data_IF_696176543208
#
_entry.id   IF_696176543208
#
_cell.length_a   1.000
_cell.length_b   1.000
_cell.length_c   1.000
_cell.angle_alpha   90.00
_cell.angle_beta   90.00
_cell.angle_gamma   90.00
#
_symmetry.space_group_name_H-M   'P 1'
#
loop_
_entity.id
_entity.type
_entity.pdbx_description
1 polymer ?
#
# COMPACT_ATOMS: atom_id res chain seq x y z
N UNK A 1 2.25 -16.74 4.37
CA UNK A 1 3.40 -15.67 4.20
C UNK A 1 3.39 -14.95 5.55
N UNK A 2 2.89 -14.06 6.11
CA UNK A 2 3.71 -13.63 7.72
C UNK A 2 3.94 -14.42 8.69
N UNK A 3 3.49 -15.44 8.54
CA UNK A 3 3.72 -16.50 9.91
C UNK A 3 4.77 -17.05 9.50
N UNK A 4 5.03 -17.48 8.35
CA UNK A 4 6.18 -18.34 7.97
C UNK A 4 7.08 -17.20 8.35
N UNK A 5 6.90 -16.01 7.68
CA UNK A 5 8.63 -15.03 7.39
C UNK A 5 8.92 -14.85 9.02
N UNK A 6 7.73 -14.67 10.00
CA UNK A 6 8.08 -14.52 11.22
C UNK A 6 8.49 -15.85 12.34
N UNK A 7 8.75 -17.20 11.79
CA UNK A 7 8.45 -17.93 12.33
C UNK A 7 10.37 -18.37 11.34
N UNK A 8 10.97 -18.55 10.16
CA UNK A 8 11.94 -18.24 9.99
C UNK A 8 12.71 -17.31 10.51
N UNK A 9 12.56 -15.93 11.00
CA UNK A 9 13.28 -15.02 11.36
C UNK A 9 13.47 -15.46 12.64
N UNK A 10 12.53 -15.63 13.42
CA UNK A 10 12.50 -16.35 14.74
C UNK A 10 13.65 -17.74 15.03
N UNK A 11 13.78 -18.16 13.80
CA UNK A 11 14.61 -19.39 13.79
C UNK A 11 16.04 -18.86 13.48
N UNK A 12 16.01 -17.94 12.70
CA UNK A 12 17.86 -17.38 12.74
C UNK A 12 18.27 -16.67 13.55
N UNK A 13 17.17 -15.77 14.03
CA UNK A 13 17.50 -15.10 15.96
C UNK A 13 17.73 -16.19 16.78
N UNK A 14 17.69 -17.52 16.61
CA UNK A 14 17.54 -18.47 17.60
C UNK A 14 19.01 -19.02 17.79
N UNK A 15 19.92 -19.11 17.22
CA UNK A 15 21.58 -18.87 16.96
C UNK A 15 22.30 -18.10 17.84
N UNK A 16 21.76 -17.03 18.13
CA UNK A 16 22.01 -15.54 19.25
C UNK A 16 21.98 -16.16 20.58
N UNK A 17 20.48 -16.98 20.89
CA UNK A 17 20.32 -17.16 22.09
C UNK A 17 21.24 -17.51 22.98
N UNK A 18 21.33 -17.69 24.22
CA UNK A 18 22.33 -18.33 24.79
C UNK A 18 23.56 -18.26 24.74
N UNK A 19 23.90 -16.96 23.68
CA UNK A 19 25.83 -17.20 23.76
C UNK A 19 25.80 -15.25 24.60
N UNK A 20 27.17 -15.86 25.68
CA UNK A 20 27.37 -14.70 26.37
C UNK A 20 28.08 -13.26 26.09
N UNK A 21 28.87 -13.82 24.76
CA UNK A 21 29.40 -12.69 23.89
C UNK A 21 29.05 -12.97 22.30
N UNK A 22 28.56 -12.14 21.96
CA UNK A 22 29.01 -12.04 20.26
C UNK A 22 30.03 -11.91 19.39
N UNK A 23 30.43 -12.68 18.49
CA UNK A 23 31.79 -12.31 17.29
C UNK A 23 30.90 -11.40 16.34
N UNK A 24 32.04 -10.88 15.81
CA UNK A 24 31.55 -10.31 13.86
C UNK A 24 31.11 -11.64 13.30
N UNK A 25 31.58 -12.54 13.39
CA UNK A 25 31.14 -14.29 12.90
C UNK A 25 29.81 -14.64 13.14
N UNK A 26 29.37 -14.85 13.91
CA UNK A 26 27.55 -14.46 14.50
C UNK A 26 27.06 -13.92 14.21
N UNK A 27 27.37 -12.78 14.22
CA UNK A 27 26.07 -11.13 13.34
C UNK A 27 26.26 -11.67 12.27
N UNK A 28 27.34 -12.04 11.42
CA UNK A 28 27.84 -11.80 9.87
C UNK A 28 26.94 -13.27 9.79
N UNK A 29 26.88 -15.09 10.60
CA UNK A 29 26.11 -15.80 9.98
C UNK A 29 24.56 -15.64 10.43
N UNK A 30 24.20 -14.92 11.69
CA UNK A 30 22.77 -14.35 11.58
C UNK A 30 21.56 -13.45 10.19
N UNK A 31 23.05 -12.28 10.45
CA UNK A 31 22.56 -11.10 9.24
C UNK A 31 22.31 -12.39 7.72
N UNK A 32 23.04 -13.23 7.52
CA UNK A 32 23.19 -14.13 6.01
C UNK A 32 21.89 -15.08 6.13
N UNK A 33 21.06 -15.47 7.56
CA UNK A 33 20.28 -16.38 7.70
C UNK A 33 18.62 -15.45 7.51
N UNK A 34 19.08 -13.98 8.30
CA UNK A 34 17.70 -13.30 7.47
C UNK A 34 17.83 -12.50 6.33
N UNK A 35 18.96 -12.67 5.87
CA UNK A 35 18.66 -12.41 4.26
C UNK A 35 18.22 -13.81 3.50
N UNK A 36 18.27 -14.64 3.73
CA UNK A 36 17.78 -15.79 2.92
C UNK A 36 16.26 -15.97 3.49
N UNK A 37 16.07 -15.62 4.91
CA UNK A 37 14.36 -15.71 4.75
C UNK A 37 13.64 -14.98 4.41
N UNK A 38 14.71 -13.52 3.80
CA UNK A 38 13.71 -11.93 3.61
C UNK A 38 13.65 -12.55 1.82
N UNK A 39 14.37 -12.90 1.60
CA UNK A 39 14.40 -13.20 -0.22
C UNK A 39 13.50 -14.15 -0.38
N UNK A 40 13.23 -15.72 -0.09
CA UNK A 40 12.66 -16.64 -0.06
C UNK A 40 11.14 -16.00 0.45
N UNK A 41 10.83 -14.90 0.83
CA UNK A 41 9.59 -14.23 1.18
C UNK A 41 9.44 -13.21 0.26
N UNK A 42 10.15 -13.50 -1.00
CA UNK A 42 9.95 -12.75 -2.01
C UNK A 42 10.17 -11.55 -1.82
N UNK A 43 11.02 -10.51 -0.99
CA UNK A 43 11.74 -9.68 -0.51
C UNK A 43 12.55 -8.77 -0.85
N UNK A 44 12.21 -7.53 -1.31
CA UNK A 44 13.33 -6.79 -3.09
C UNK A 44 14.28 -6.88 -2.84
N UNK A 45 15.08 -7.52 -3.39
CA UNK A 45 16.66 -7.80 -3.34
C UNK A 45 17.30 -6.23 -2.44
N UNK A 46 16.87 -5.02 -3.33
CA UNK A 46 17.18 -3.68 -2.99
C UNK A 46 17.25 -3.16 -1.67
N UNK A 47 16.20 -3.69 -1.01
CA UNK A 47 15.69 -3.68 0.33
C UNK A 47 16.06 -4.93 1.25
N UNK A 48 16.05 -5.67 0.66
CA UNK A 48 17.28 -7.01 1.55
C UNK A 48 18.96 -6.44 1.65
N UNK A 49 19.48 -5.86 0.84
CA UNK A 49 20.68 -5.37 0.88
C UNK A 49 20.62 -4.45 1.82
N UNK A 50 20.20 -3.25 1.97
CA UNK A 50 19.83 -2.10 2.79
C UNK A 50 19.42 -2.48 4.25
N UNK A 51 18.54 -3.59 4.68
CA UNK A 51 18.20 -3.68 5.30
C UNK A 51 19.15 -4.66 6.34
N UNK A 52 20.08 -5.85 5.81
CA UNK A 52 21.10 -6.48 5.92
C UNK A 52 22.86 -5.38 6.53
N UNK A 53 22.68 -4.37 5.70
CA UNK A 53 23.33 -3.83 6.00
C UNK A 53 23.25 -3.30 7.60
N UNK A 54 22.44 -2.24 7.10
CA UNK A 54 22.03 -1.46 8.43
C UNK A 54 21.95 -2.51 9.79
N UNK A 55 21.23 -3.23 10.03
CA UNK A 55 21.30 -4.78 10.82
C UNK A 55 23.50 -5.10 11.08
N UNK A 56 23.97 -5.29 10.52
CA UNK A 56 25.68 -5.16 10.38
C UNK A 56 26.23 -4.07 10.76
N UNK A 57 26.19 -2.95 10.40
CA UNK A 57 26.27 -1.69 11.05
C UNK A 57 26.00 -1.56 12.25
N UNK A 58 24.69 -1.67 12.87
CA UNK A 58 24.45 -0.79 14.06
C UNK A 58 25.02 -2.50 14.95
N UNK A 59 24.75 -3.23 14.84
CA UNK A 59 25.58 -4.82 15.45
C UNK A 59 26.60 -5.12 15.96
N UNK A 60 27.60 -4.26 15.21
CA UNK A 60 29.25 -3.78 15.35
C UNK A 60 29.49 -3.13 15.37
N UNK A 61 28.33 -2.00 16.01
CA UNK A 61 28.81 -0.58 16.65
C UNK A 61 28.66 -0.98 18.30
N UNK A 62 29.01 0.28 19.18
CA UNK A 62 29.09 0.51 20.19
C UNK A 62 27.98 0.00 20.90
N UNK A 63 26.52 0.08 20.01
CA UNK A 63 25.50 -0.58 20.83
C UNK A 63 25.55 -1.31 21.05
N UNK A 64 25.78 -2.63 20.77
CA UNK A 64 25.81 -4.06 21.36
C UNK A 64 27.33 -4.50 22.09
N UNK A 65 28.55 -3.63 21.98
CA UNK A 65 29.70 -4.00 22.63
C UNK A 65 29.75 -3.40 23.81
N UNK A 66 28.81 -2.65 24.39
CA UNK A 66 28.39 -2.12 25.63
C UNK A 66 27.12 -3.00 26.54
N UNK A 67 26.49 -4.15 26.22
CA UNK A 67 25.39 -4.73 26.26
C UNK A 67 25.37 -5.41 27.38
N UNK A 68 25.01 -5.61 28.34
CA UNK A 68 24.82 -6.67 28.98
C UNK A 68 24.35 -7.62 28.68
N UNK A 69 23.53 -7.88 27.68
CA UNK A 69 22.92 -9.03 26.96
C UNK A 69 22.49 -8.75 25.21
N UNK A 70 24.20 -9.34 24.85
CA UNK A 70 24.21 -8.66 23.15
C UNK A 70 23.19 -9.35 22.53
N UNK A 71 22.77 -10.35 22.37
CA UNK A 71 21.83 -11.51 22.07
C UNK A 71 20.34 -10.68 21.47
N UNK A 72 20.04 -10.18 23.08
CA UNK A 72 18.53 -9.12 22.89
C UNK A 72 18.95 -7.65 22.07
N UNK A 73 20.34 -7.44 22.59
CA UNK A 73 20.62 -5.91 21.65
C UNK A 73 20.27 -5.85 20.31
N UNK A 74 20.84 -7.51 19.63
CA UNK A 74 20.80 -7.77 17.82
C UNK A 74 19.28 -8.13 17.75
N UNK A 75 18.43 -8.55 18.63
CA UNK A 75 16.80 -8.74 18.25
C UNK A 75 16.71 -7.65 18.05
N UNK A 76 16.45 -6.83 19.01
CA UNK A 76 16.08 -5.15 19.25
C UNK A 76 16.61 -4.45 18.06
N UNK A 77 17.53 -4.49 17.53
CA UNK A 77 18.17 -3.82 16.36
C UNK A 77 17.04 -4.13 15.40
N UNK A 78 17.00 -5.46 14.91
CA UNK A 78 16.52 -5.96 13.54
C UNK A 78 14.81 -5.45 14.02
N UNK A 79 14.06 -5.51 15.14
CA UNK A 79 12.82 -5.24 15.28
C UNK A 79 12.82 -3.38 14.91
N UNK A 80 13.55 -2.94 15.38
CA UNK A 80 13.54 -1.54 14.90
C UNK A 80 13.98 -1.17 13.73
N UNK A 81 14.84 -1.77 12.81
CA UNK A 81 14.87 -2.07 11.64
C UNK A 81 13.88 -2.48 10.70
N UNK A 82 13.03 -3.53 11.40
CA UNK A 82 11.43 -3.78 10.58
C UNK A 82 10.52 -2.43 10.52
N UNK A 83 10.37 -2.25 11.94
CA UNK A 83 9.15 -0.66 11.91
C UNK A 83 9.94 0.13 11.02
N UNK A 84 11.01 -0.32 11.04
CA UNK A 84 11.61 1.39 10.10
C UNK A 84 11.17 0.99 8.75
N UNK A 85 11.26 0.08 8.13
CA UNK A 85 11.14 -0.36 6.98
C UNK A 85 9.81 0.07 6.72
N UNK A 86 8.54 -0.76 7.80
CA UNK A 86 7.37 -1.20 7.32
C UNK A 86 6.79 0.46 7.55
N UNK A 87 7.48 1.64 7.67
CA UNK A 87 7.28 3.06 8.15
C UNK A 87 6.85 3.50 9.04
N UNK A 88 7.52 2.95 10.01
CA UNK A 88 7.55 3.52 11.44
C UNK A 88 6.47 4.35 12.29
N UNK A 89 5.25 4.95 11.75
CA UNK A 89 4.41 5.72 12.59
C UNK A 89 3.14 5.57 11.52
N UNK A 90 2.08 5.48 12.41
CA UNK A 90 0.54 5.03 11.99
C UNK A 90 0.03 6.75 11.37
N UNK A 91 -0.01 6.26 10.51
CA UNK A 91 -0.32 7.50 9.42
C UNK A 91 -2.05 7.97 9.01
N UNK A 92 -2.88 8.73 9.36
CA UNK A 92 -4.24 8.77 9.09
C UNK A 92 -4.36 9.18 8.06
N UNK A 93 -6.09 9.05 7.51
CA UNK A 93 -5.96 9.89 5.84
C UNK A 93 -6.18 11.26 6.43
N UNK A 94 -5.74 12.11 5.36
CA UNK A 94 -5.78 13.63 5.66
C UNK A 94 -7.40 13.70 4.93
N UNK A 95 -8.22 14.14 5.86
CA UNK A 95 -9.24 14.93 5.59
C UNK A 95 -9.28 16.74 4.91
N UNK A 96 -10.17 16.83 4.00
CA UNK A 96 -9.83 17.91 3.43
C UNK A 96 -10.52 19.12 4.91
N UNK A 97 -10.44 20.42 4.40
CA UNK A 97 -10.67 21.41 5.80
C UNK A 97 -12.34 21.60 5.42
N UNK A 98 -12.32 21.37 3.96
CA UNK A 98 -14.30 22.21 3.37
C UNK A 98 -14.02 20.97 2.80
N UNK A 99 -15.28 20.47 2.88
CA UNK A 99 -15.89 18.66 1.96
C UNK A 99 -16.48 19.16 0.58
N UNK A 100 -15.98 18.20 -0.29
CA UNK A 100 -15.63 16.73 0.28
C UNK A 100 -14.54 16.85 0.62
N UNK A 101 -13.74 15.72 1.22
CA UNK A 101 -12.24 15.14 1.10
C UNK A 101 -12.54 14.72 -0.23
N UNK A 102 -11.33 14.26 -1.08
CA UNK A 102 -11.33 13.71 -2.41
C UNK A 102 -10.16 12.56 -2.48
N UNK A 103 -11.11 11.32 -2.22
CA UNK A 103 -9.87 10.43 -2.27
C UNK A 103 -9.60 9.67 -3.50
N UNK A 104 -8.61 9.92 -4.29
CA UNK A 104 -8.09 8.92 -5.48
C UNK A 104 -7.64 7.59 -5.49
N UNK A 105 -7.91 6.37 -5.92
CA UNK A 105 -7.44 5.09 -5.87
C UNK A 105 -7.03 4.81 -7.27
N UNK A 106 -5.76 4.56 -7.15
CA UNK A 106 -5.18 4.07 -8.19
C UNK A 106 -3.89 3.22 -8.16
N UNK A 107 -3.80 2.22 -9.10
CA UNK A 107 -2.84 0.99 -9.27
C UNK A 107 -2.84 0.00 -9.68
N UNK A 108 -2.46 -0.85 -9.80
CA UNK A 108 -2.41 -1.80 -10.87
C UNK A 108 -3.44 -2.87 -10.92
N UNK A 109 -3.80 -2.92 -12.31
CA UNK A 109 -5.01 -4.23 -12.35
C UNK A 109 -4.91 -4.90 -11.94
N UNK A 110 -6.31 -5.91 -11.29
CA UNK A 110 -6.42 -6.69 -10.05
C UNK A 110 -5.95 -6.58 -9.30
N UNK A 111 -5.42 -5.28 -8.61
CA UNK A 111 -4.48 -4.97 -7.42
C UNK A 111 -6.10 -4.58 -6.09
N UNK A 112 -7.00 -5.01 -6.59
CA UNK A 112 -8.51 -4.46 -5.51
C UNK A 112 -8.49 -3.55 -5.49
N UNK A 113 -8.50 -2.31 -6.51
CA UNK A 113 -9.39 -0.76 -6.02
C UNK A 113 -10.57 -1.01 -6.27
N UNK A 114 -11.28 -2.03 -6.88
CA UNK A 114 -12.65 -1.59 -6.75
C UNK A 114 -13.11 -2.26 -5.01
N UNK A 115 -12.84 -3.64 -4.95
CA UNK A 115 -13.26 -3.71 -3.42
C UNK A 115 -12.26 -3.27 -2.16
N UNK A 116 -11.47 -2.51 -2.34
CA UNK A 116 -11.39 -1.61 -1.32
C UNK A 116 -11.80 -0.20 -1.53
N UNK A 117 -12.43 0.15 -2.75
CA UNK A 117 -13.39 1.20 -2.46
C UNK A 117 -14.27 1.21 -1.56
N UNK A 118 -15.24 0.21 -2.27
CA UNK A 118 -16.11 -0.65 -0.49
C UNK A 118 -15.32 -0.65 0.44
N UNK A 119 -14.75 -1.08 1.29
CA UNK A 119 -14.22 -1.17 2.06
C UNK A 119 -13.62 -0.03 2.92
N UNK A 120 -12.86 0.79 1.71
CA UNK A 120 -12.93 2.47 2.84
C UNK A 120 -14.41 2.97 2.61
N UNK A 121 -15.21 2.92 2.19
CA UNK A 121 -16.68 3.59 2.27
C UNK A 121 -17.07 2.79 3.37
N UNK A 122 -17.52 1.61 3.87
CA UNK A 122 -18.03 1.50 4.78
C UNK A 122 -17.55 1.55 6.12
N UNK A 123 -15.80 1.54 5.97
CA UNK A 123 -15.23 1.67 7.02
C UNK A 123 -15.50 3.97 7.44
N UNK A 124 -15.59 4.40 6.47
CA UNK A 124 -15.28 5.68 6.68
C UNK A 124 -17.19 5.67 7.02
N UNK A 125 -17.80 5.28 6.46
CA UNK A 125 -19.46 5.19 6.51
C UNK A 125 -19.52 4.90 8.95
N UNK A 126 -18.98 4.25 9.18
CA UNK A 126 -18.86 3.44 10.30
C UNK A 126 -18.45 4.46 11.36
N UNK A 127 -17.85 5.51 10.67
CA UNK A 127 -16.99 6.65 11.62
C UNK A 127 -17.77 8.13 11.89
N UNK A 128 -19.21 7.81 10.50
CA UNK A 128 -20.57 8.90 10.81
C UNK A 128 -20.20 9.68 9.81
N UNK A 129 -19.04 9.13 8.25
CA UNK A 129 -19.06 10.36 7.21
C UNK A 129 -20.53 9.89 6.10
N UNK A 130 -20.29 10.69 4.94
CA UNK A 130 -21.44 10.12 4.44
C UNK A 130 -20.15 9.87 3.09
N UNK A 131 -19.93 8.80 2.06
CA UNK A 131 -18.94 8.54 1.35
C UNK A 131 -19.93 8.72 0.14
N UNK A 132 -19.21 8.80 -0.98
CA UNK A 132 -19.60 8.57 -2.48
C UNK A 132 -18.92 7.71 -2.92
N UNK A 133 -19.23 7.08 -3.73
CA UNK A 133 -18.08 6.32 -4.76
C UNK A 133 -18.66 7.09 -5.89
N UNK A 134 -17.55 6.67 -6.68
CA UNK A 134 -17.39 7.14 -8.31
C UNK A 134 -16.73 6.45 -9.17
N UNK A 135 -17.60 5.86 -10.21
CA UNK A 135 -17.24 4.78 -11.19
C UNK A 135 -16.18 5.26 -12.27
N UNK A 136 -15.07 5.57 -12.26
CA UNK A 136 -14.12 6.25 -13.25
C UNK A 136 -13.61 5.13 -13.82
N UNK A 137 -13.22 3.66 -13.55
CA UNK A 137 -12.72 2.61 -14.70
C UNK A 137 -14.07 2.23 -15.82
N UNK A 138 -14.22 2.94 -16.28
CA UNK A 138 -15.16 3.09 -17.50
C UNK A 138 -14.68 1.65 -18.43
N UNK A 139 -13.10 1.92 -18.46
CA UNK A 139 -12.65 0.66 -19.59
C UNK A 139 -12.84 -0.55 -19.42
N UNK A 140 -12.50 -1.25 -18.39
CA UNK A 140 -12.61 -2.43 -17.64
C UNK A 140 -14.53 -2.71 -18.05
N UNK A 141 -14.32 -4.06 -18.47
CA UNK A 141 -15.72 -4.95 -18.34
C UNK A 141 -16.24 -5.19 -17.09
N UNK A 142 -17.74 -4.46 -16.71
CA UNK A 142 -18.43 -4.80 -16.06
C UNK A 142 -17.69 -4.10 -14.61
N UNK A 143 -16.89 -3.36 -14.79
CA UNK A 143 -16.53 -2.34 -13.73
C UNK A 143 -17.27 -1.62 -12.67
N UNK A 144 -18.39 -0.63 -13.85
CA UNK A 144 -18.97 0.10 -12.92
C UNK A 144 -20.06 -0.59 -12.31
N UNK A 145 -20.72 -2.00 -13.08
CA UNK A 145 -21.63 -2.63 -12.38
C UNK A 145 -20.90 -3.43 -10.91
N UNK A 146 -19.83 -3.90 -11.37
CA UNK A 146 -18.81 -4.19 -9.93
C UNK A 146 -18.93 -3.18 -9.29
N UNK A 147 -18.82 -1.96 -9.34
CA UNK A 147 -18.75 -0.67 -7.99
C UNK A 147 -19.98 -0.63 -7.52
N UNK A 148 -20.85 -0.73 -8.14
CA UNK A 148 -22.49 -0.17 -7.74
C UNK A 148 -22.62 -1.64 -6.84
N UNK A 149 -22.44 -2.77 -7.04
CA UNK A 149 -22.95 -4.38 -6.50
C UNK A 149 -22.21 -3.92 -4.90
N UNK A 150 -20.66 -3.56 -5.21
CA UNK A 150 -19.92 -3.27 -3.85
C UNK A 150 -20.63 -2.02 -3.12
N UNK A 151 -20.84 -0.96 -3.88
CA UNK A 151 -21.67 -0.08 -2.41
C UNK A 151 -22.79 -0.30 -2.38
N UNK A 152 -23.35 -1.27 -2.92
CA UNK A 152 -24.48 -1.52 -2.79
C UNK A 152 -24.43 -2.81 -1.32
N UNK A 153 -23.54 -3.31 -1.26
CA UNK A 153 -22.80 -3.96 -0.16
C UNK A 153 -22.77 -3.67 1.17
N UNK A 154 -22.07 -1.90 0.68
CA UNK A 154 -21.68 -1.38 1.73
C UNK A 154 -22.38 -0.26 2.30
N UNK A 155 -23.93 -0.42 1.39
CA UNK A 155 -24.52 0.61 2.00
C UNK A 155 -24.29 2.08 1.48
N UNK A 156 -23.59 2.40 0.63
CA UNK A 156 -22.93 3.60 0.16
C UNK A 156 -23.50 3.75 -1.22
N UNK A 157 -23.49 5.24 -1.52
CA UNK A 157 -24.41 5.37 -2.64
C UNK A 157 -22.73 5.61 -3.87
N UNK A 158 -23.32 5.48 -5.48
CA UNK A 158 -22.12 5.03 -6.82
C UNK A 158 -22.74 5.94 -7.18
N UNK A 159 -22.04 7.06 -7.48
CA UNK A 159 -22.41 8.16 -8.93
C UNK A 159 -21.80 7.39 -10.24
N UNK A 160 -22.39 6.61 -11.14
CA UNK A 160 -22.33 5.80 -12.24
C UNK A 160 -23.07 6.14 -13.35
N UNK A 161 -22.58 7.79 -14.04
CA UNK A 161 -23.35 8.03 -15.29
C UNK A 161 -23.31 7.87 -16.69
N UNK A 162 -22.56 6.59 -16.57
CA UNK A 162 -22.00 6.30 -17.97
C UNK A 162 -22.18 4.43 -17.69
N UNK A 163 -22.25 4.00 -17.98
CA UNK A 163 -22.36 2.53 -18.97
C UNK A 163 -21.00 1.81 -18.47
N UNK A 164 -19.78 2.61 -18.37
CA UNK A 164 -18.89 1.95 -18.58
C UNK A 164 -18.82 1.24 -19.76
N UNK A 165 -17.45 -0.16 -19.54
CA UNK A 165 -17.12 -1.24 -20.99
C UNK A 165 -16.75 -0.27 -22.38
N UNK A 166 -15.81 0.95 -21.97
CA UNK A 166 -15.19 1.52 -23.04
C UNK A 166 -16.09 2.66 -23.05
N UNK A 167 -16.79 3.45 -22.51
CA UNK A 167 -18.18 4.46 -23.02
C UNK A 167 -18.07 5.30 -22.16
N UNK A 168 -17.67 6.45 -22.49
CA UNK A 168 -17.77 7.57 -21.53
C UNK A 168 -16.23 8.23 -21.05
N UNK A 169 -16.09 9.61 -20.55
CA UNK A 169 -15.05 10.07 -19.66
C UNK A 169 -14.84 9.94 -18.87
N UNK A 170 -13.41 9.71 -17.73
CA UNK A 170 -13.44 9.52 -16.83
C UNK A 170 -12.76 10.75 -16.08
N UNK A 171 -12.20 11.16 -16.94
CA UNK A 171 -11.80 12.76 -16.21
C UNK A 171 -13.18 13.23 -15.60
N UNK A 172 -14.20 13.46 -17.13
CA UNK A 172 -15.29 14.16 -17.09
C UNK A 172 -16.08 13.68 -15.97
N UNK A 173 -16.31 12.18 -15.62
CA UNK A 173 -17.03 11.24 -14.69
C UNK A 173 -16.47 11.87 -13.44
N UNK A 174 -15.32 11.90 -12.96
CA UNK A 174 -15.05 12.19 -11.84
C UNK A 174 -14.53 13.44 -11.17
N UNK A 175 -15.22 14.80 -12.48
CA UNK A 175 -15.51 15.65 -12.09
C UNK A 175 -16.67 16.17 -12.02
N UNK A 176 -17.78 15.42 -12.45
CA UNK A 176 -19.07 15.11 -12.16
C UNK A 176 -19.59 14.92 -10.76
N UNK A 177 -18.64 13.47 -10.47
CA UNK A 177 -18.73 12.63 -9.60
C UNK A 177 -18.78 13.87 -7.98
N UNK A 178 -17.91 14.98 -8.42
CA UNK A 178 -17.20 15.69 -7.14
C UNK A 178 -18.14 17.05 -6.88
N UNK A 179 -18.82 17.33 -7.68
CA UNK A 179 -20.25 18.27 -8.28
C UNK A 179 -21.32 17.63 -7.40
N UNK A 180 -21.65 16.75 -7.87
CA UNK A 180 -22.73 15.38 -6.95
C UNK A 180 -22.39 15.48 -5.78
N UNK A 181 -21.29 14.98 -5.24
CA UNK A 181 -21.42 15.23 -3.74
C UNK A 181 -21.26 16.50 -2.72
N UNK A 182 -20.88 17.36 -3.88
CA UNK A 182 -21.26 19.10 -3.18
C UNK A 182 -22.64 19.71 -3.11
N UNK A 183 -23.23 18.93 -4.26
CA UNK A 183 -24.75 19.82 -4.50
C UNK A 183 -24.84 18.36 -3.04
N UNK A 184 -25.07 17.52 -3.59
CA UNK A 184 -25.98 16.16 -2.26
C UNK A 184 -25.01 16.13 -0.83
N UNK A 185 -24.43 17.29 -0.72
CA UNK A 185 -23.49 17.00 0.78
C UNK A 185 -23.11 16.17 1.05
N UNK A 186 -22.64 14.99 0.54
CA UNK A 186 -21.48 13.72 0.58
C UNK A 186 -20.17 14.70 0.99
N UNK A 187 -19.79 14.25 2.32
CA UNK A 187 -18.25 14.83 3.10
C UNK A 187 -17.33 14.08 2.33
N UNK A 188 -17.07 13.00 1.56
CA UNK A 188 -16.06 12.20 1.45
C UNK A 188 -16.23 11.89 -0.37
N UNK A 189 -15.64 11.63 -1.37
CA UNK A 189 -15.43 11.32 -2.49
C UNK A 189 -14.33 10.12 -2.46
N UNK A 190 -14.74 9.12 -3.14
CA UNK A 190 -13.70 7.76 -3.34
C UNK A 190 -13.79 7.50 -4.80
N UNK A 191 -12.92 8.37 -5.55
CA UNK A 191 -12.57 7.85 -6.99
C UNK A 191 -12.11 6.61 -7.41
N UNK A 192 -12.82 5.37 -7.69
CA UNK A 192 -12.27 4.43 -8.32
C UNK A 192 -11.72 4.65 -9.79
N UNK A 193 -10.57 4.34 -10.29
CA UNK A 193 -9.99 4.20 -11.54
C UNK A 193 -9.79 3.04 -12.15
N UNK A 194 -9.67 2.65 -13.72
CA UNK A 194 -8.87 1.69 -14.06
C UNK A 194 -7.64 1.28 -13.63
N UNK A 195 -7.17 -0.31 -13.28
CA UNK A 195 -6.05 -0.61 -13.48
C UNK A 195 -5.05 -0.86 -14.71
N UNK A 196 -3.93 -1.07 -14.04
CA UNK A 196 -2.69 -0.71 -15.10
C UNK A 196 -1.84 -1.45 -15.00
N UNK A 197 -1.75 -1.84 -15.91
CA UNK A 197 0.63 -2.53 -16.15
C UNK A 197 1.59 -1.52 -16.10
N UNK A 198 2.09 -1.20 -14.99
CA UNK A 198 3.11 0.02 -15.01
C UNK A 198 3.90 0.35 -16.16
N UNK A 199 3.64 0.24 -17.25
CA UNK A 199 4.64 0.72 -18.94
C UNK A 199 3.73 0.88 -19.55
N UNK A 200 2.31 1.28 -19.37
CA UNK A 200 1.33 1.77 -19.96
C UNK A 200 1.26 3.35 -20.07
N UNK A 201 1.72 4.24 -21.09
CA UNK A 201 2.11 5.49 -21.01
C UNK A 201 0.66 6.22 -21.44
N UNK A 202 -0.12 5.74 -21.99
CA UNK A 202 -1.57 6.65 -22.21
C UNK A 202 -2.55 6.37 -21.15
N UNK A 203 -2.46 5.24 -20.44
CA UNK A 203 -3.38 5.20 -19.17
C UNK A 203 -2.58 5.56 -18.14
N UNK A 204 -1.62 5.67 -18.11
CA UNK A 204 -0.93 7.05 -16.93
C UNK A 204 -0.96 8.21 -16.71
N UNK A 205 -1.10 8.74 -18.17
CA UNK A 205 -1.34 10.01 -18.52
C UNK A 205 -3.04 10.54 -18.20
N UNK A 206 -3.91 8.81 -18.61
CA UNK A 206 -5.76 8.82 -18.01
C UNK A 206 -5.82 9.33 -16.40
N UNK A 207 -4.69 8.94 -15.54
CA UNK A 207 -4.55 9.19 -14.32
C UNK A 207 -4.16 10.69 -14.04
N UNK A 208 -3.05 10.76 -14.69
CA UNK A 208 -2.44 12.07 -14.09
C UNK A 208 -3.99 13.33 -14.61
N UNK A 209 -4.25 13.32 -15.95
CA UNK A 209 -5.22 13.67 -16.31
C UNK A 209 -7.08 13.69 -15.30
N UNK A 210 -6.91 12.67 -14.73
CA UNK A 210 -8.24 12.23 -13.58
C UNK A 210 -7.63 13.10 -12.09
N UNK A 211 -6.26 13.24 -12.06
CA UNK A 211 -5.83 13.42 -10.74
C UNK A 211 -5.86 15.03 -10.77
N UNK A 212 -4.90 15.55 -11.65
CA UNK A 212 -5.18 17.50 -12.28
C UNK A 212 -6.37 18.00 -12.07
N UNK A 213 -7.63 17.10 -12.81
CA UNK A 213 -8.95 17.45 -12.96
C UNK A 213 -9.81 17.40 -12.05
N UNK A 214 -9.55 16.58 -10.99
CA UNK A 214 -9.85 16.60 -9.42
C UNK A 214 -9.21 16.66 -8.23
N UNK A 215 -8.17 17.31 -8.43
CA UNK A 215 -7.15 17.41 -7.01
C UNK A 215 -7.15 16.75 -5.96
N UNK A 216 -6.79 15.56 -6.35
CA UNK A 216 -7.47 14.50 -4.78
C UNK A 216 -6.62 15.22 -3.40
N UNK A 217 -7.52 15.20 -1.89
CA UNK A 217 -6.54 15.25 -1.18
C UNK A 217 -5.75 13.96 -0.63
N UNK A 218 -6.43 13.00 -1.12
CA UNK A 218 -5.33 11.43 -1.06
C UNK A 218 -5.18 11.12 -2.28
N UNK A 219 -4.20 10.85 -2.51
CA UNK A 219 -3.79 9.61 -3.87
C UNK A 219 -3.38 8.01 -2.76
N UNK A 220 -4.37 7.41 -3.20
CA UNK A 220 -3.99 5.71 -2.67
C UNK A 220 -3.58 5.01 -3.89
N UNK A 221 -2.14 4.84 -4.04
CA UNK A 221 -1.41 3.91 -4.72
C UNK A 221 -1.90 2.10 -4.09
N UNK A 222 -2.68 1.45 -4.50
CA UNK A 222 -3.08 -0.38 -4.21
C UNK A 222 -2.39 -0.36 -5.19
N UNK A 223 -2.18 -1.68 -4.18
CA UNK A 223 -0.81 -2.55 -4.82
C UNK A 223 -1.27 -4.13 -3.84
N UNK A 224 -1.14 -5.02 -4.64
CA UNK A 224 -1.55 -6.56 -4.55
C UNK A 224 0.22 -6.88 -3.84
N UNK A 225 -0.20 -7.40 -2.20
CA UNK A 225 0.65 -8.05 -1.53
C UNK A 225 1.76 -9.20 -2.24
N UNK A 226 0.82 -10.30 -3.32
CA UNK A 226 1.93 -10.98 -4.28
C UNK A 226 2.19 -10.47 -5.77
N UNK A 227 2.90 -9.29 -5.66
CA UNK A 227 3.66 -8.63 -6.49
C UNK A 227 5.33 -8.80 -6.49
N UNK A 228 5.74 -8.86 -5.07
CA UNK A 228 7.02 -9.05 -4.72
C UNK A 228 7.98 -8.46 -5.49
N UNK A 229 8.92 -8.54 -6.06
CA UNK A 229 10.12 -8.03 -6.33
C UNK A 229 9.73 -6.53 -7.34
N UNK A 230 8.73 -6.75 -7.97
CA UNK A 230 8.50 -6.04 -8.92
C UNK A 230 7.75 -4.81 -8.59
N UNK A 231 7.35 -4.75 -7.13
CA UNK A 231 6.45 -3.33 -6.25
C UNK A 231 7.18 -2.29 -6.35
N UNK A 232 8.79 -2.24 -6.26
CA UNK A 232 9.85 -1.16 -6.35
C UNK A 232 9.63 -0.62 -7.53
N UNK A 233 9.82 -1.27 -8.90
CA UNK A 233 9.42 -0.17 -9.81
C UNK A 233 8.27 -0.19 -10.27
N UNK A 234 7.29 -0.84 -9.88
CA UNK A 234 6.22 -0.22 -10.41
C UNK A 234 5.67 1.02 -9.22
N UNK A 235 6.20 0.97 -8.06
CA UNK A 235 6.31 2.21 -7.06
C UNK A 235 6.83 3.50 -7.45
N UNK A 236 7.68 3.07 -8.02
CA UNK A 236 8.64 4.31 -8.67
C UNK A 236 7.80 4.65 -9.46
N UNK A 237 7.76 3.71 -10.56
CA UNK A 237 6.88 4.78 -11.97
C UNK A 237 5.49 5.44 -11.65
N UNK A 238 5.04 4.73 -10.47
CA UNK A 238 3.72 5.71 -10.46
C UNK A 238 4.19 6.56 -9.80
N UNK A 239 4.85 6.95 -8.31
CA UNK A 239 5.69 8.00 -7.84
C UNK A 239 6.00 9.09 -8.90
N UNK A 240 6.65 8.14 -9.82
CA UNK A 240 7.47 9.76 -10.47
C UNK A 240 6.26 10.31 -11.92
N UNK A 241 5.21 8.81 -11.85
CA UNK A 241 4.18 9.44 -13.27
C UNK A 241 2.95 10.05 -12.60
N UNK A 242 2.20 10.11 -11.76
CA UNK A 242 1.07 10.37 -11.26
C UNK A 242 1.16 10.94 -9.43
N UNK A 243 2.13 10.13 -8.61
CA UNK A 243 2.09 10.41 -7.43
C UNK A 243 1.07 9.80 -6.69
N UNK A 244 2.01 9.72 -5.20
CA UNK A 244 0.91 9.17 -4.12
C UNK A 244 1.33 9.58 -3.11
N UNK A 245 0.15 9.44 -2.22
CA UNK A 245 0.15 10.20 -0.57
C UNK A 245 0.19 8.64 -0.04
N UNK A 246 -0.26 8.34 -0.17
CA UNK A 246 -0.48 6.36 0.56
C UNK A 246 -0.38 5.25 -0.40
N UNK A 247 0.26 4.16 0.52
CA UNK A 247 -0.06 2.75 -0.40
C UNK A 247 -0.99 1.77 0.56
N UNK A 248 -1.68 0.94 -0.46
CA UNK A 248 -2.49 0.22 0.48
C UNK A 248 -2.52 -1.40 -0.47
N UNK A 249 -1.85 -2.17 1.10
CA UNK A 249 -1.58 -3.15 0.26
C UNK A 249 -3.20 -4.31 0.53
N UNK A 250 -3.01 -4.80 -0.52
CA UNK A 250 -4.55 -6.03 -0.42
C UNK A 250 -3.92 -7.51 -0.56
N UNK A 251 -4.71 -8.24 -0.54
CA UNK A 251 -4.21 -9.78 -0.55
C UNK A 251 -3.26 -10.23 0.72
N UNK A 252 -3.58 -9.66 1.34
CA UNK A 252 -2.56 -10.37 2.82
C UNK A 252 -2.55 -11.42 3.10
N UNK A 253 -4.23 -12.08 2.79
CA UNK A 253 -4.95 -13.07 3.16
C UNK A 253 -4.44 -14.59 2.25
N UNK A 254 -3.48 -13.94 1.19
CA UNK A 254 -3.14 -14.80 -0.30
C UNK A 254 -2.26 -15.40 0.60
N UNK A 255 -1.91 -16.88 0.14
CA UNK A 255 -0.78 -17.61 0.09
C UNK A 255 0.12 -17.25 -1.12
N UNK A 256 1.11 -16.52 -0.58
CA UNK A 256 2.32 -16.09 -0.82
C UNK A 256 3.70 -16.78 0.22
#
# INVERSE_FOLDING_TARGET
MFDTLSDRLTSALAGLRGKGRLSDADIDATAREIRIALLEADVALPVVRQFVAQIKERAKGSEVSGALNPAQQVIKIVNEELVGILGGATRRLELAKVPPTVIMLAGLQGSGKTTLAGKLALWLRSQGHTPLLVAADLQRPNAVTQLQIVGQQAGVQVYAPEPGNGVGDPVDVSRRGIAEARVRQYDIVVVDTAGRLGIDAEMMRQAVDIRDAVRPNEILFVIDAMIGQDAVSTSEAFRDGVGFSGVVLTKLDGDA
#
